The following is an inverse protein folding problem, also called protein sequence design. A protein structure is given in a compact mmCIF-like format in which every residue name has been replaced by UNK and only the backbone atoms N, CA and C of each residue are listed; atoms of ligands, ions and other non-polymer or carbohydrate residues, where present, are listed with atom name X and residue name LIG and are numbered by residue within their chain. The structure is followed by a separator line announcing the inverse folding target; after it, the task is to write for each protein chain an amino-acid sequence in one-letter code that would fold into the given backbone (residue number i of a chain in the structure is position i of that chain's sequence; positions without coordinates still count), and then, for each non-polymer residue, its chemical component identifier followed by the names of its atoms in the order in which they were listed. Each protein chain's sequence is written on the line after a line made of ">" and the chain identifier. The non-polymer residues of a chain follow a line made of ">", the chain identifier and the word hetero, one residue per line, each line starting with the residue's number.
data_IF_118481069066
#
_entry.id   IF_118481069066
#
_cell.length_a   1.000
_cell.length_b   1.000
_cell.length_c   1.000
_cell.angle_alpha   90.00
_cell.angle_beta   90.00
_cell.angle_gamma   90.00
#
_symmetry.space_group_name_H-M   'P 1'
#
loop_
_entity.id
_entity.type
_entity.pdbx_description
1 polymer ?
#
# COMPACT_ATOMS: atom_id res chain seq x y z
N UNK A 1 8.16 16.55 9.99
CA UNK A 1 9.21 16.50 11.19
C UNK A 1 10.24 16.07 10.34
N UNK A 2 11.67 16.57 10.69
CA UNK A 2 12.62 16.57 10.18
C UNK A 2 14.11 16.06 11.24
N UNK A 3 14.93 15.83 10.62
CA UNK A 3 16.17 15.50 11.80
C UNK A 3 16.66 16.70 12.12
N UNK A 4 16.76 17.48 11.95
CA UNK A 4 16.77 19.06 11.89
C UNK A 4 15.85 19.63 12.92
N UNK A 5 15.05 19.56 12.98
CA UNK A 5 13.80 19.62 14.34
C UNK A 5 14.02 18.68 14.88
N UNK A 6 14.32 18.03 15.32
CA UNK A 6 14.96 16.78 16.59
C UNK A 6 15.75 17.46 17.34
N UNK A 7 16.60 17.71 15.87
CA UNK A 7 18.02 18.00 16.62
C UNK A 7 18.11 19.67 17.46
N UNK A 8 17.55 21.00 17.03
CA UNK A 8 16.88 21.35 17.46
C UNK A 8 16.15 21.60 18.68
N UNK A 9 15.51 21.15 18.61
CA UNK A 9 14.63 20.55 20.42
C UNK A 9 15.27 19.78 21.21
N UNK A 10 16.58 19.40 20.81
CA UNK A 10 17.26 18.51 21.66
C UNK A 10 16.15 17.21 22.05
N UNK A 11 15.21 16.28 21.35
CA UNK A 11 14.94 15.39 21.40
C UNK A 11 14.51 14.52 20.35
N UNK A 12 14.68 12.99 20.76
CA UNK A 12 14.11 12.02 19.84
C UNK A 12 13.22 12.15 19.50
N UNK A 13 13.02 10.98 18.02
CA UNK A 13 11.68 10.73 17.71
C UNK A 13 10.89 9.93 18.58
N UNK A 14 11.36 9.42 19.37
CA UNK A 14 10.53 8.04 20.37
C UNK A 14 9.60 9.15 21.80
N UNK A 15 10.72 10.20 21.63
CA UNK A 15 10.22 11.05 22.96
C UNK A 15 9.28 11.97 22.06
N UNK A 16 9.38 12.38 20.72
CA UNK A 16 8.19 13.26 20.24
C UNK A 16 7.48 12.21 20.16
N UNK A 17 7.09 11.07 19.43
CA UNK A 17 6.04 9.93 19.73
C UNK A 17 5.47 9.78 21.15
N UNK A 18 6.22 9.78 21.70
CA UNK A 18 5.57 9.72 23.24
C UNK A 18 4.74 10.90 24.01
N UNK A 19 5.45 11.81 23.38
CA UNK A 19 4.64 13.36 24.02
C UNK A 19 3.49 13.39 22.48
N UNK A 20 3.64 13.22 21.71
CA UNK A 20 2.50 12.92 20.74
C UNK A 20 0.98 12.27 21.69
N UNK A 21 1.80 10.69 21.90
CA UNK A 21 0.79 10.12 21.81
C UNK A 21 -0.09 10.54 23.65
N UNK A 22 0.91 11.24 24.25
CA UNK A 22 0.15 12.08 25.99
C UNK A 22 -0.51 13.22 25.51
N UNK A 23 -0.45 13.76 24.69
CA UNK A 23 -1.25 15.20 24.35
C UNK A 23 -2.22 14.48 23.35
N UNK A 24 -2.41 13.54 22.63
CA UNK A 24 -3.79 12.89 22.06
C UNK A 24 -4.59 12.71 23.27
N UNK A 25 -4.38 12.07 24.31
CA UNK A 25 -4.77 11.42 25.26
C UNK A 25 -5.28 12.63 26.06
N UNK A 26 -4.65 13.74 26.10
CA UNK A 26 -5.77 15.03 26.90
C UNK A 26 -6.44 15.73 26.27
N UNK A 27 -6.75 14.73 24.60
CA UNK A 27 -7.92 15.49 24.18
C UNK A 27 -9.29 14.81 24.52
N UNK A 28 -10.63 14.86 24.13
CA UNK A 28 -11.59 14.27 24.20
C UNK A 28 -11.75 13.40 23.86
N UNK A 29 -12.34 12.26 24.51
CA UNK A 29 -12.34 10.91 24.28
C UNK A 29 -12.90 11.12 22.69
N UNK A 30 -12.91 10.00 21.50
CA UNK A 30 -13.20 10.29 20.04
C UNK A 30 -14.78 9.47 20.32
N UNK A 31 -15.77 9.55 19.34
CA UNK A 31 -16.76 9.72 18.96
C UNK A 31 -16.70 9.08 17.83
N UNK A 32 -17.88 7.60 17.96
CA UNK A 32 -17.89 6.86 16.76
C UNK A 32 -19.17 6.97 16.27
N UNK A 33 -19.65 7.10 14.97
CA UNK A 33 -21.40 7.05 14.59
C UNK A 33 -21.38 5.63 13.70
N UNK A 34 -22.66 5.17 14.17
CA UNK A 34 -22.82 3.56 13.81
C UNK A 34 -23.54 4.14 12.34
N UNK A 35 -23.00 3.37 11.72
CA UNK A 35 -23.27 3.10 9.93
C UNK A 35 -24.22 1.96 9.58
N UNK A 36 -23.43 1.13 10.21
CA UNK A 36 -24.52 -0.11 10.77
C UNK A 36 -23.65 -1.40 11.87
N UNK A 37 -24.81 -2.16 11.45
CA UNK A 37 -23.44 -3.27 12.78
C UNK A 37 -22.64 -3.64 12.47
N UNK A 38 -21.68 -3.46 13.02
CA UNK A 38 -20.17 -3.43 12.78
C UNK A 38 -19.46 -2.75 12.20
N UNK A 39 -19.90 -1.47 11.84
CA UNK A 39 -19.71 -0.46 10.90
C UNK A 39 -19.40 0.73 11.55
N UNK A 40 -18.61 1.68 11.62
CA UNK A 40 -18.37 2.92 12.58
C UNK A 40 -17.69 3.86 11.90
N UNK A 41 -17.94 5.10 11.80
CA UNK A 41 -17.22 6.57 11.33
C UNK A 41 -16.68 7.20 12.49
N UNK A 42 -15.71 7.76 12.42
CA UNK A 42 -15.82 9.23 13.60
C UNK A 42 -16.42 9.81 12.93
N UNK A 43 -17.02 10.34 14.43
CA UNK A 43 -17.24 11.97 14.40
C UNK A 43 -16.94 12.87 15.47
N UNK A 44 -15.84 12.77 15.91
CA UNK A 44 -15.52 13.51 16.48
C UNK A 44 -15.24 14.91 15.74
N UNK A 45 -14.52 14.95 14.92
CA UNK A 45 -14.21 16.11 13.91
C UNK A 45 -13.56 17.28 14.49
N UNK A 46 -12.03 17.08 15.23
CA UNK A 46 -11.35 18.00 16.01
C UNK A 46 -10.32 18.05 15.51
N UNK A 47 -9.50 17.24 13.84
CA UNK A 47 -8.63 17.13 13.33
C UNK A 47 -8.04 16.21 13.47
N UNK A 48 -8.09 14.89 14.62
CA UNK A 48 -7.15 14.11 15.34
C UNK A 48 -7.76 12.94 14.88
N UNK A 49 -8.74 12.74 14.44
CA UNK A 49 -10.22 11.59 14.30
C UNK A 49 -9.11 10.31 13.76
N UNK A 50 -8.38 10.55 12.61
CA UNK A 50 -7.15 9.36 12.04
C UNK A 50 -6.02 9.25 13.16
N UNK A 51 -5.35 10.44 13.41
CA UNK A 51 -4.53 9.97 14.95
C UNK A 51 -4.32 8.89 15.20
N UNK A 52 -6.42 9.34 16.15
CA UNK A 52 -6.69 8.39 17.34
C UNK A 52 -6.49 6.97 16.80
N UNK A 53 -6.15 6.45 15.90
CA UNK A 53 -5.60 4.75 15.59
C UNK A 53 -4.64 4.57 15.85
N UNK A 54 -3.95 5.48 16.71
CA UNK A 54 -2.27 5.34 17.61
C UNK A 54 -2.63 5.06 18.96
N UNK A 55 -4.37 5.46 18.96
CA UNK A 55 -4.86 4.66 20.62
C UNK A 55 -5.22 3.19 20.34
N UNK A 56 -5.36 2.30 20.46
CA UNK A 56 -5.74 1.23 19.94
C UNK A 56 -6.83 0.46 20.51
N UNK A 57 -7.24 1.52 22.01
CA UNK A 57 -7.95 0.58 23.15
C UNK A 57 -9.29 1.58 22.52
N UNK A 58 -9.57 2.36 22.03
CA UNK A 58 -10.44 2.92 21.36
C UNK A 58 -10.94 2.34 20.05
N UNK A 59 -10.43 1.55 19.33
CA UNK A 59 -10.60 0.57 18.51
C UNK A 59 -11.80 -0.39 18.94
N UNK A 60 -10.72 -0.83 19.85
CA UNK A 60 -11.01 -2.05 20.21
C UNK A 60 -12.33 -2.37 21.32
N UNK A 61 -12.61 -1.16 21.77
CA UNK A 61 -13.66 -1.05 22.59
C UNK A 61 -15.17 -1.03 21.64
N UNK A 62 -15.12 -0.85 20.62
CA UNK A 62 -15.90 -0.94 19.57
C UNK A 62 -16.31 -2.38 19.09
N UNK A 63 -17.69 -3.05 19.21
CA UNK A 63 -18.31 -3.89 19.03
C UNK A 63 -18.12 -4.79 17.23
N UNK A 64 -16.87 -5.08 17.12
CA UNK A 64 -16.84 -5.55 16.25
C UNK A 64 -16.48 -7.28 15.98
N UNK A 65 -16.30 -7.64 14.91
CA UNK A 65 -16.37 -9.48 14.47
C UNK A 65 -15.00 -9.12 14.21
N UNK A 66 -14.28 -10.06 14.76
CA UNK A 66 -13.08 -10.51 14.48
C UNK A 66 -11.55 -9.17 15.09
N UNK A 67 -10.82 -8.99 14.34
CA UNK A 67 -9.84 -8.39 14.51
C UNK A 67 -9.94 -7.00 13.85
N UNK A 68 -10.01 -5.67 14.95
CA UNK A 68 -10.15 -4.38 13.78
C UNK A 68 -9.41 -4.24 13.02
N UNK A 69 -10.06 -3.75 11.68
CA UNK A 69 -9.74 -3.18 10.40
C UNK A 69 -10.15 -1.70 10.25
N UNK A 70 -9.17 -0.47 10.33
CA UNK A 70 -9.13 1.00 9.75
C UNK A 70 -8.75 1.08 8.81
N UNK A 71 -9.59 2.24 8.59
CA UNK A 71 -8.97 3.60 7.21
C UNK A 71 -8.83 4.43 7.48
N UNK A 72 -7.87 5.17 7.77
CA UNK A 72 -7.63 6.61 7.67
C UNK A 72 -7.53 7.28 6.86
N UNK A 73 -8.94 8.30 5.92
CA UNK A 73 -9.12 8.34 4.98
C UNK A 73 -8.56 10.10 4.90
N UNK A 74 -9.42 10.50 5.95
CA UNK A 74 -8.93 12.50 5.83
C UNK A 74 -8.87 12.41 7.60
N UNK A 75 -8.02 13.59 8.06
CA UNK A 75 -7.86 14.25 9.23
C UNK A 75 -9.06 13.73 10.15
N UNK A 76 -10.37 13.95 9.72
CA UNK A 76 -11.65 13.83 10.21
C UNK A 76 -12.46 12.31 9.69
N UNK A 77 -11.54 11.64 9.75
CA UNK A 77 -12.16 10.77 8.93
C UNK A 77 -11.68 8.97 9.00
N UNK A 78 -12.28 8.57 9.79
CA UNK A 78 -11.79 6.84 9.82
C UNK A 78 -13.22 5.88 9.62
N UNK A 79 -12.91 5.00 9.44
CA UNK A 79 -13.88 3.98 8.96
C UNK A 79 -13.36 2.71 9.64
N UNK A 80 -13.78 2.30 10.54
CA UNK A 80 -13.85 0.70 11.36
C UNK A 80 -14.70 -0.07 11.08
N UNK A 81 -14.58 -1.21 10.89
CA UNK A 81 -15.34 -2.70 10.99
C UNK A 81 -13.97 -3.45 11.14
N UNK A 82 -14.69 -4.82 11.73
CA UNK A 82 -14.32 -5.90 12.01
C UNK A 82 -13.77 -6.89 10.66
N UNK A 83 -12.44 -7.82 11.19
CA UNK A 83 -12.20 -8.05 9.57
C UNK A 83 -12.80 -9.65 9.35
N UNK A 84 -13.76 -10.47 10.39
CA UNK A 84 -14.95 -11.39 9.80
C UNK A 84 -15.88 -10.68 9.33
N UNK A 85 -16.30 -9.62 9.71
CA UNK A 85 -17.77 -8.84 8.84
C UNK A 85 -18.00 -8.38 7.34
N UNK A 86 -17.96 -9.54 6.71
CA UNK A 86 -17.45 -10.03 5.31
C UNK A 86 -18.90 -8.13 4.64
N UNK A 87 -20.00 -8.03 4.98
CA UNK A 87 -20.44 -6.83 4.44
C UNK A 87 -20.01 -5.73 4.84
N UNK A 88 -19.32 -5.66 6.25
CA UNK A 88 -18.22 -4.50 7.17
C UNK A 88 -17.36 -3.86 6.20
N UNK A 89 -16.61 -4.94 5.52
CA UNK A 89 -15.62 -4.97 5.04
C UNK A 89 -15.69 -4.20 3.02
N UNK A 90 -16.66 -4.80 2.60
CA UNK A 90 -17.69 -4.39 1.46
C UNK A 90 -17.66 -2.94 1.45
N UNK A 91 -18.48 -2.49 2.93
CA UNK A 91 -19.21 -1.40 2.75
C UNK A 91 -18.12 0.15 3.47
N UNK A 92 -17.11 -0.56 3.87
CA UNK A 92 -15.62 0.00 4.48
C UNK A 92 -15.14 0.46 2.65
N UNK A 93 -14.89 -0.49 1.85
CA UNK A 93 -14.17 -0.12 0.42
C UNK A 93 -14.99 0.35 -0.15
N UNK A 94 -16.85 0.58 -0.15
CA UNK A 94 -17.11 1.24 -0.90
C UNK A 94 -17.40 2.57 -0.65
N UNK A 95 -17.09 2.76 0.38
CA UNK A 95 -17.36 4.33 1.00
C UNK A 95 -15.77 5.06 0.50
N UNK A 96 -14.68 4.29 0.77
CA UNK A 96 -13.21 4.77 0.91
C UNK A 96 -13.47 5.11 -0.91
N UNK A 97 -13.64 4.25 -2.00
CA UNK A 97 -13.89 4.39 -2.85
C UNK A 97 -14.95 5.99 -3.27
N UNK A 98 -15.50 6.22 -2.42
CA UNK A 98 -16.02 7.33 -2.62
C UNK A 98 -15.91 8.97 -2.17
N UNK A 99 -14.80 8.37 -1.43
CA UNK A 99 -13.74 9.77 -0.61
C UNK A 99 -13.03 9.99 -1.95
N UNK A 100 -12.03 9.01 -2.09
CA UNK A 100 -11.27 8.94 -3.23
C UNK A 100 -11.29 9.79 -4.52
N UNK A 101 -12.71 9.45 -4.95
CA UNK A 101 -13.50 10.05 -5.96
C UNK A 101 -13.78 11.70 -5.92
N UNK A 102 -14.22 11.77 -4.33
CA UNK A 102 -14.46 13.64 -4.41
C UNK A 102 -13.14 14.23 -3.89
N UNK A 103 -12.63 13.80 -3.20
CA UNK A 103 -11.32 14.55 -2.77
C UNK A 103 -9.82 14.19 -3.20
N UNK A 104 -9.14 15.39 -3.53
CA UNK A 104 -8.19 15.79 -3.91
C UNK A 104 -6.97 15.10 -3.10
N UNK A 105 -7.35 15.12 -2.23
CA UNK A 105 -5.52 14.90 -0.68
C UNK A 105 -6.66 13.48 0.49
N UNK A 106 -5.81 12.46 0.33
CA UNK A 106 -6.20 11.42 1.35
C UNK A 106 -5.16 11.74 1.85
N UNK A 107 -5.00 11.05 3.57
CA UNK A 107 -3.82 10.57 4.24
C UNK A 107 -3.69 8.93 3.42
N UNK A 108 -4.33 8.21 3.55
CA UNK A 108 -4.39 6.95 2.88
C UNK A 108 -5.72 6.62 2.54
N UNK A 109 -5.48 5.43 1.25
CA UNK A 109 -6.73 4.44 1.14
C UNK A 109 -5.86 2.94 1.51
N UNK A 110 -5.21 3.14 2.49
CA UNK A 110 -5.37 1.67 2.66
C UNK A 110 -5.69 1.49 3.56
N UNK A 111 -6.52 0.06 4.01
CA UNK A 111 -6.97 -0.74 4.99
C UNK A 111 -5.75 -1.17 5.80
N UNK A 112 -6.07 -1.06 7.15
CA UNK A 112 -4.97 -1.57 8.45
C UNK A 112 -5.88 -2.63 9.21
N UNK A 113 -5.05 -3.21 9.41
CA UNK A 113 -5.74 -4.32 10.27
C UNK A 113 -4.64 -4.52 11.77
N UNK A 114 -5.45 -4.07 13.08
CA UNK A 114 -4.94 -4.08 13.97
C UNK A 114 -4.84 -5.30 14.65
N UNK A 115 -3.55 -5.81 15.14
CA UNK A 115 -2.44 -6.84 15.33
C UNK A 115 -2.79 -7.37 17.19
N UNK A 116 -2.23 -7.82 17.05
CA UNK A 116 -2.39 -8.49 19.07
C UNK A 116 -1.44 -7.82 19.65
N UNK A 117 -0.15 -7.38 19.24
CA UNK A 117 0.65 -7.03 19.89
C UNK A 117 0.56 -5.06 19.70
N UNK A 118 -0.95 -4.64 19.15
CA UNK A 118 -1.07 -3.51 18.95
C UNK A 118 -0.57 -2.67 17.87
N UNK A 119 -0.11 -3.67 17.08
CA UNK A 119 0.48 -2.39 16.29
C UNK A 119 -0.75 -2.31 15.00
N UNK A 120 0.03 -1.48 13.75
CA UNK A 120 -1.18 -1.67 12.31
C UNK A 120 -0.56 -2.38 11.24
N UNK A 121 -0.64 -3.17 10.79
CA UNK A 121 -0.70 -4.02 8.97
C UNK A 121 -1.32 -3.60 8.44
N UNK A 122 -0.97 -3.29 6.86
CA UNK A 122 -1.54 -2.96 5.95
C UNK A 122 -2.52 -4.20 5.19
N UNK A 123 -3.68 -4.28 4.86
CA UNK A 123 -4.34 -5.56 5.12
C UNK A 123 -5.83 -5.41 3.59
N UNK A 124 -5.04 -6.61 3.13
CA UNK A 124 -6.29 -7.13 2.36
C UNK A 124 -6.87 -8.13 3.04
N UNK A 125 -8.74 -8.26 2.35
CA UNK A 125 -8.87 -9.56 2.45
C UNK A 125 -8.41 -10.74 1.46
N UNK A 126 -9.14 -11.87 2.03
CA UNK A 126 -8.86 -12.83 0.39
C UNK A 126 -9.50 -12.61 -1.02
N UNK A 127 -8.99 -13.03 -1.78
CA UNK A 127 -9.40 -12.82 -3.14
C UNK A 127 -10.58 -13.09 -3.81
N UNK A 128 -11.05 -14.34 -2.81
CA UNK A 128 -12.61 -14.57 -3.00
C UNK A 128 -13.67 -13.74 -2.45
N UNK A 129 -12.80 -13.05 -1.57
CA UNK A 129 -13.64 -12.56 -0.64
C UNK A 129 -14.28 -11.14 -1.75
N UNK A 130 -15.93 -10.66 -1.18
CA UNK A 130 -16.56 -9.65 -2.12
C UNK A 130 -16.37 -8.40 -2.38
N UNK A 131 -14.99 -8.54 -1.04
CA UNK A 131 -14.68 -6.35 -0.70
C UNK A 131 -13.43 -6.53 -1.51
N UNK A 132 -12.93 -7.16 -2.15
CA UNK A 132 -11.35 -7.56 -2.15
C UNK A 132 -10.88 -6.89 -3.46
N UNK A 133 -11.83 -6.60 -4.28
CA UNK A 133 -11.26 -5.81 -5.62
C UNK A 133 -11.60 -4.11 -5.31
N UNK A 134 -12.80 -3.75 -4.42
CA UNK A 134 -12.53 -2.17 -3.91
C UNK A 134 -11.49 -1.86 -3.59
N UNK A 135 -10.94 -2.67 -2.02
CA UNK A 135 -9.81 -2.52 -1.49
C UNK A 135 -8.16 -2.44 -2.06
N UNK A 136 -8.48 -2.98 -3.29
CA UNK A 136 -7.24 -3.73 -4.43
C UNK A 136 -6.55 -2.79 -5.09
N UNK A 137 -8.04 -1.79 -5.22
CA UNK A 137 -8.29 -0.79 -6.31
C UNK A 137 -8.00 0.32 -6.00
N UNK A 138 -7.91 0.46 -4.06
CA UNK A 138 -7.66 1.58 -3.49
C UNK A 138 -6.38 1.84 -2.64
N UNK A 139 -5.82 0.12 -2.60
CA UNK A 139 -4.06 0.11 -2.43
C UNK A 139 -3.69 0.80 -3.66
N UNK A 140 -3.82 0.09 -4.89
CA UNK A 140 -3.20 0.43 -6.23
C UNK A 140 -3.15 2.20 -6.61
N UNK A 141 -4.17 2.63 -6.34
CA UNK A 141 -4.24 3.85 -6.15
C UNK A 141 -3.63 4.65 -5.53
N UNK A 142 -3.46 4.31 -4.10
CA UNK A 142 -2.31 5.37 -3.30
C UNK A 142 -1.16 4.97 -3.74
N UNK A 143 -0.88 4.01 -3.90
CA UNK A 143 0.59 3.37 -3.93
C UNK A 143 0.95 3.67 -5.60
N UNK A 144 0.33 3.85 -6.82
CA UNK A 144 0.34 4.97 -8.13
C UNK A 144 0.75 6.04 -7.81
N UNK A 145 0.05 7.00 -7.05
CA UNK A 145 0.10 8.28 -6.39
C UNK A 145 1.82 8.54 -5.86
N UNK A 146 1.74 7.87 -4.77
CA UNK A 146 3.35 7.68 -3.90
C UNK A 146 4.49 7.32 -5.12
N UNK A 147 3.99 6.32 -6.05
CA UNK A 147 5.41 5.92 -6.31
C UNK A 147 5.35 6.86 -8.00
N UNK A 148 4.28 7.47 -8.59
CA UNK A 148 4.70 8.60 -9.80
C UNK A 148 5.37 9.95 -9.29
N UNK A 149 5.33 9.92 -7.92
CA UNK A 149 6.16 11.43 -7.22
C UNK A 149 7.73 11.14 -6.94
N UNK A 150 7.75 9.66 -6.18
CA UNK A 150 9.09 9.33 -6.26
C UNK A 150 9.70 9.07 -7.63
N UNK A 151 9.04 8.58 -8.60
CA UNK A 151 9.81 8.25 -10.04
C UNK A 151 10.10 9.50 -10.21
N UNK A 152 9.53 10.52 -10.58
CA UNK A 152 9.96 11.91 -10.35
C UNK A 152 11.17 12.19 -9.84
N UNK A 153 11.09 12.13 -8.62
CA UNK A 153 12.27 12.82 -7.79
C UNK A 153 13.83 11.82 -8.52
N UNK A 154 13.38 10.92 -8.41
CA UNK A 154 14.86 9.28 -8.55
C UNK A 154 15.10 9.64 -10.32
N UNK A 155 14.21 9.37 -11.12
CA UNK A 155 14.67 9.93 -12.18
C UNK A 155 15.41 11.09 -12.84
N UNK A 156 15.53 12.22 -11.68
CA UNK A 156 16.14 13.66 -12.39
C UNK A 156 17.47 13.32 -10.99
N UNK A 157 17.51 12.40 -10.38
CA UNK A 157 18.49 12.69 -9.42
C UNK A 157 19.59 10.91 -9.46
N UNK A 158 18.88 10.22 -10.58
CA UNK A 158 20.12 8.48 -10.11
C UNK A 158 20.61 8.63 -11.54
N UNK A 159 21.44 7.96 -10.93
CA UNK A 159 23.03 7.39 -11.59
C UNK A 159 22.59 6.26 -12.78
N UNK A 160 21.38 5.32 -12.07
CA UNK A 160 20.88 4.22 -12.74
C UNK A 160 19.46 4.58 -12.97
N UNK A 161 18.97 3.55 -13.74
CA UNK A 161 17.36 3.13 -14.25
C UNK A 161 16.62 3.39 -12.73
N UNK A 162 15.49 3.39 -13.36
CA UNK A 162 14.26 3.73 -12.41
C UNK A 162 13.13 3.27 -13.36
N UNK A 163 12.54 2.09 -12.99
CA UNK A 163 11.16 1.46 -13.55
C UNK A 163 10.25 2.25 -13.02
N UNK A 164 9.16 2.43 -13.63
CA UNK A 164 8.00 2.83 -13.32
C UNK A 164 6.82 1.98 -12.64
N UNK A 165 5.38 2.47 -11.98
CA UNK A 165 4.93 1.82 -11.60
C UNK A 165 3.77 1.63 -12.40
N UNK A 166 3.03 0.51 -13.23
CA UNK A 166 1.74 0.85 -13.67
C UNK A 166 1.07 -0.11 -12.89
N UNK A 167 0.22 -0.15 -13.68
CA UNK A 167 -1.25 -0.81 -12.98
C UNK A 167 -1.45 -2.01 -14.38
N UNK A 168 -1.69 -3.22 -13.58
CA UNK A 168 -2.03 -4.14 -14.59
C UNK A 168 -3.25 -4.96 -14.38
N UNK A 169 -3.76 -4.56 -15.87
CA UNK A 169 -5.66 -5.62 -15.61
C UNK A 169 -5.73 -6.94 -16.06
N UNK A 170 -6.04 -7.73 -15.41
CA UNK A 170 -6.50 -8.92 -16.08
C UNK A 170 -7.37 -8.81 -17.41
N UNK A 171 -7.89 -9.83 -18.73
CA UNK A 171 -8.92 -9.27 -19.23
C UNK A 171 -9.84 -9.94 -18.37
N UNK A 172 -9.96 -10.81 -17.27
CA UNK A 172 -11.30 -11.01 -16.91
C UNK A 172 -11.87 -9.60 -15.54
N UNK A 173 -11.32 -8.80 -15.40
CA UNK A 173 -10.86 -7.44 -14.38
C UNK A 173 -11.60 -8.15 -13.07
N UNK A 174 -11.15 -9.24 -13.07
CA UNK A 174 -10.56 -10.36 -11.43
C UNK A 174 -9.65 -10.11 -10.94
N UNK A 175 -8.38 -10.21 -11.74
CA UNK A 175 -7.21 -9.86 -10.99
C UNK A 175 -6.29 -7.91 -11.83
N UNK A 176 -6.52 -7.51 -10.78
CA UNK A 176 -6.18 -6.02 -10.61
C UNK A 176 -4.75 -6.53 -10.06
N UNK A 177 -3.94 -5.56 -10.89
CA UNK A 177 -2.72 -6.11 -9.90
C UNK A 177 -1.72 -4.86 -10.57
N UNK A 178 -0.74 -4.44 -9.51
CA UNK A 178 0.58 -3.40 -10.05
C UNK A 178 1.29 -4.60 -10.59
N UNK A 179 2.47 -3.50 -11.40
CA UNK A 179 3.30 -4.21 -12.04
C UNK A 179 4.71 -2.89 -12.25
N UNK A 180 5.82 -3.55 -12.58
CA UNK A 180 7.22 -2.85 -13.16
C UNK A 180 7.75 -3.68 -13.73
N UNK A 181 8.42 -2.68 -15.03
CA UNK A 181 9.07 -3.67 -16.51
C UNK A 181 10.55 -3.54 -15.68
N UNK A 182 11.24 -4.65 -16.04
CA UNK A 182 12.74 -4.97 -15.94
C UNK A 182 13.04 -5.33 -17.04
N UNK A 183 13.98 -4.47 -17.85
CA UNK A 183 14.38 -4.84 -19.27
C UNK A 183 16.42 -5.13 -18.98
N UNK A 184 16.51 -5.95 -19.74
CA UNK A 184 18.74 -5.68 -19.87
C UNK A 184 19.14 -4.46 -19.97
N UNK A 185 19.97 -4.19 -19.00
CA UNK A 185 20.55 -2.57 -18.63
C UNK A 185 22.04 -3.41 -18.12
N UNK A 186 23.02 -2.24 -18.03
CA UNK A 186 24.57 -2.35 -18.13
C UNK A 186 24.40 -1.47 -16.66
N UNK A 187 23.28 -1.38 -15.68
CA UNK A 187 23.27 -0.49 -14.78
C UNK A 187 21.98 -1.13 -13.78
N UNK A 188 22.24 -0.71 -12.64
CA UNK A 188 21.45 -1.39 -11.55
C UNK A 188 19.97 -0.57 -12.21
N UNK A 189 19.15 -1.36 -12.09
CA UNK A 189 17.58 -1.12 -11.92
C UNK A 189 16.72 -0.90 -10.48
N UNK A 190 16.56 0.07 -9.94
CA UNK A 190 15.42 0.65 -8.89
C UNK A 190 14.04 0.65 -9.48
N UNK A 191 13.48 -0.56 -8.67
CA UNK A 191 11.54 -1.09 -9.25
C UNK A 191 10.92 -0.86 -8.21
N UNK A 192 9.49 0.05 -8.30
CA UNK A 192 8.57 -0.42 -7.31
C UNK A 192 8.62 -1.46 -6.71
N UNK A 193 7.98 -2.01 -5.17
CA UNK A 193 7.04 -3.48 -5.10
C UNK A 193 5.78 -3.49 -5.28
N UNK A 194 5.79 -4.37 -6.23
CA UNK A 194 3.98 -4.50 -7.16
C UNK A 194 3.89 -5.91 -6.59
N UNK A 195 2.81 -6.41 -7.41
CA UNK A 195 2.53 -7.57 -7.36
C UNK A 195 2.76 -8.88 -8.59
N UNK A 196 3.32 -7.96 -9.33
CA UNK A 196 3.79 -8.49 -11.23
C UNK A 196 5.25 -7.94 -11.17
N UNK A 197 6.59 -8.61 -11.95
CA UNK A 197 7.25 -8.02 -12.70
C UNK A 197 7.07 -8.60 -14.12
N UNK A 198 6.94 -7.80 -14.87
CA UNK A 198 7.12 -7.76 -16.37
C UNK A 198 8.66 -7.69 -16.96
N UNK A 199 9.32 -9.08 -17.22
CA UNK A 199 10.34 -8.92 -18.01
C UNK A 199 10.32 -8.86 -19.12
N UNK A 200 11.30 -7.99 -19.62
CA UNK A 200 11.35 -7.84 -21.43
C UNK A 200 12.90 -8.35 -21.66
N UNK A 201 12.86 -9.00 -22.60
CA UNK A 201 14.01 -9.22 -23.45
C UNK A 201 13.94 -9.66 -24.60
N UNK A 202 14.01 -8.76 -25.43
CA UNK A 202 14.10 -8.39 -26.89
C UNK A 202 13.13 -8.77 -27.45
N UNK A 203 12.28 -9.82 -28.22
CA UNK A 203 10.69 -9.51 -28.71
C UNK A 203 10.36 -10.74 -27.68
N UNK A 204 11.01 -11.50 -26.25
CA UNK A 204 10.21 -12.17 -25.45
C UNK A 204 9.88 -10.76 -24.17
N UNK A 205 8.94 -11.49 -23.75
CA UNK A 205 8.30 -11.35 -22.22
C UNK A 205 8.02 -11.97 -21.87
N UNK A 206 7.85 -11.77 -20.27
CA UNK A 206 7.65 -12.92 -19.36
C UNK A 206 7.06 -11.97 -18.31
N UNK A 207 5.91 -12.13 -17.44
CA UNK A 207 4.96 -11.81 -16.69
C UNK A 207 5.46 -12.52 -15.11
N UNK A 208 5.79 -12.46 -14.15
CA UNK A 208 5.64 -13.31 -12.79
C UNK A 208 5.63 -12.49 -11.50
N UNK A 209 5.14 -13.35 -10.57
CA UNK A 209 4.35 -13.02 -9.39
C UNK A 209 5.98 -12.16 -8.88
N UNK A 210 5.51 -11.13 -8.04
CA UNK A 210 6.73 -10.20 -7.63
C UNK A 210 7.61 -11.67 -6.66
N UNK A 211 6.89 -12.10 -6.09
CA UNK A 211 7.30 -13.08 -4.41
C UNK A 211 8.35 -14.17 -5.23
N UNK A 212 7.50 -14.78 -6.33
CA UNK A 212 8.57 -15.95 -7.22
C UNK A 212 9.67 -15.51 -7.63
N UNK A 213 9.19 -14.22 -8.67
CA UNK A 213 10.68 -13.53 -9.21
C UNK A 213 11.64 -13.17 -8.26
N UNK A 214 11.28 -12.68 -6.75
CA UNK A 214 12.32 -12.50 -5.88
C UNK A 214 13.21 -14.30 -5.96
N UNK A 215 12.31 -15.12 -5.14
CA UNK A 215 12.86 -15.93 -5.36
C UNK A 215 13.69 -16.76 -6.17
N UNK A 216 13.40 -16.65 -7.45
CA UNK A 216 14.35 -17.36 -8.19
C UNK A 216 15.43 -16.10 -9.13
N UNK A 217 15.75 -15.10 -8.85
CA UNK A 217 16.60 -13.90 -8.59
C UNK A 217 18.02 -13.46 -7.78
N UNK A 218 17.09 -14.77 -6.07
CA UNK A 218 17.72 -14.00 -5.11
C UNK A 218 19.12 -13.53 -4.76
N UNK A 219 20.25 -13.34 -5.03
CA UNK A 219 21.76 -12.40 -4.59
C UNK A 219 21.28 -10.87 -5.49
N UNK A 220 20.42 -11.34 -6.28
CA UNK A 220 20.48 -10.25 -7.78
C UNK A 220 19.70 -9.01 -7.15
N UNK A 221 18.92 -9.38 -6.60
CA UNK A 221 17.78 -8.17 -5.70
C UNK A 221 18.39 -8.13 -4.56
N UNK A 222 18.35 -6.41 -3.98
CA UNK A 222 18.24 -6.35 -2.72
C UNK A 222 17.28 -4.96 -1.89
N UNK A 223 16.89 -5.36 -0.96
CA UNK A 223 15.64 -4.00 -0.41
C UNK A 223 16.67 -2.29 -0.79
N UNK A 224 15.80 -1.62 -0.77
CA UNK A 224 16.33 0.05 -0.85
C UNK A 224 15.20 0.73 0.50
N UNK A 225 16.13 1.40 0.90
CA UNK A 225 15.83 1.94 2.36
C UNK A 225 15.00 3.33 2.24
N UNK A 226 13.67 2.83 1.11
CA UNK A 226 13.30 4.41 0.56
C UNK A 226 11.37 4.05 0.95
N UNK A 227 10.86 5.34 0.77
CA UNK A 227 9.17 5.03 1.03
C UNK A 227 8.68 6.17 0.04
N UNK A 228 7.85 5.08 -0.94
CA UNK A 228 7.15 3.78 -0.42
C UNK A 228 8.43 2.64 -1.48
N UNK A 229 8.57 1.55 -0.75
CA UNK A 229 9.41 0.57 -0.77
C UNK A 229 9.51 0.06 -2.11
N UNK A 230 10.69 0.33 -2.27
CA UNK A 230 11.87 -0.71 -3.68
C UNK A 230 12.81 -1.28 -3.89
N UNK A 231 12.97 -2.06 -4.53
CA UNK A 231 13.82 -3.18 -4.81
C UNK A 231 14.80 -2.87 -6.07
N UNK A 232 16.07 -2.76 -5.79
CA UNK A 232 17.44 -2.81 -6.74
C UNK A 232 17.95 -4.02 -7.16
N UNK A 233 17.54 -4.09 -8.38
CA UNK A 233 17.75 -5.52 -9.28
C UNK A 233 19.53 -4.85 -9.77
N UNK A 234 20.49 -5.61 -9.61
CA UNK A 234 21.79 -5.39 -9.68
C UNK A 234 22.23 -5.72 -11.14
N UNK A 235 21.22 -6.98 -11.65
CA UNK A 235 21.23 -7.60 -12.83
C UNK A 235 20.21 -8.11 -13.43
N UNK A 236 20.28 -8.07 -14.82
CA UNK A 236 19.15 -8.71 -15.24
C UNK A 236 19.25 -10.36 -15.31
N UNK A 237 18.29 -11.12 -15.61
CA UNK A 237 18.07 -12.58 -14.96
C UNK A 237 19.05 -13.37 -16.10
N UNK A 238 19.95 -14.26 -15.57
CA UNK A 238 20.41 -15.09 -16.60
C UNK A 238 19.76 -16.07 -17.21
N UNK A 239 20.66 -16.80 -17.98
CA UNK A 239 19.55 -17.39 -19.26
C UNK A 239 18.88 -18.97 -18.34
N UNK A 240 19.52 -19.01 -17.34
CA UNK A 240 18.93 -20.16 -16.46
C UNK A 240 17.67 -19.67 -15.58
N UNK A 241 18.15 -18.46 -15.10
CA UNK A 241 17.00 -17.70 -14.05
C UNK A 241 15.75 -17.62 -15.01
N UNK A 242 15.92 -17.30 -16.55
CA UNK A 242 15.32 -16.91 -16.84
C UNK A 242 14.09 -18.13 -17.62
N UNK A 243 14.74 -19.49 -17.74
CA UNK A 243 13.95 -20.60 -17.93
C UNK A 243 13.24 -20.72 -16.55
N UNK A 244 13.68 -20.26 -15.63
CA UNK A 244 12.81 -20.68 -14.22
C UNK A 244 11.58 -19.81 -14.38
N UNK A 245 11.86 -18.45 -14.85
CA UNK A 245 10.73 -17.24 -14.66
C UNK A 245 10.05 -17.66 -15.96
N UNK A 246 10.15 -18.34 -16.77
CA UNK A 246 9.22 -19.05 -17.63
C UNK A 246 8.35 -19.86 -17.12
N UNK A 247 8.75 -20.57 -16.64
CA UNK A 247 7.90 -21.77 -16.00
C UNK A 247 7.14 -21.47 -15.12
N UNK A 248 7.40 -20.52 -14.21
CA UNK A 248 6.83 -19.41 -13.07
C UNK A 248 5.49 -18.82 -13.80
N UNK A 249 6.10 -18.34 -15.18
CA UNK A 249 5.35 -17.30 -16.02
C UNK A 249 3.57 -17.48 -15.60
N UNK A 250 2.52 -16.25 -15.43
CA UNK A 250 1.54 -15.78 -15.49
C UNK A 250 0.46 -15.56 -16.95
N UNK A 251 -0.62 -15.84 -17.35
CA UNK A 251 -0.75 -15.35 -18.38
C UNK A 251 -1.35 -13.81 -17.94
N UNK A 252 -0.88 -13.18 -17.54
CA UNK A 252 -1.56 -11.65 -17.23
C UNK A 252 -1.20 -11.32 -18.65
N UNK A 253 -2.57 -10.22 -19.60
CA UNK A 253 -2.39 -9.82 -20.88
C UNK A 253 -2.81 -8.46 -20.13
N UNK A 254 -1.75 -7.91 -20.36
CA UNK A 254 -1.79 -6.03 -20.48
C UNK A 254 -2.26 -5.23 -21.42
N UNK A 255 -3.33 -4.32 -21.07
CA UNK A 255 -3.44 -4.24 -22.08
C UNK A 255 -2.70 -2.95 -22.68
N UNK A 256 -3.04 -2.83 -24.25
CA UNK A 256 -2.14 -1.43 -24.71
C UNK A 256 -2.85 -0.45 -24.40
N UNK A 257 -2.33 0.58 -23.92
CA UNK A 257 -2.95 1.90 -24.03
C UNK A 257 -3.91 2.21 -25.43
N UNK A 258 -5.06 2.51 -25.17
CA UNK A 258 -5.46 2.75 -26.41
C UNK A 258 -4.87 4.21 -27.14
N UNK A 259 -4.45 4.02 -28.50
CA UNK A 259 -3.68 5.26 -29.14
C UNK A 259 -4.75 6.14 -29.40
N UNK A 260 -4.23 7.39 -28.51
CA UNK A 260 -4.96 8.78 -28.74
C UNK A 260 -5.09 9.28 -30.33
#
# INVERSE_FOLDING_TARGET
>A
LTDECCTTWGVTESEITDITQQNLLRLPEPSFDLLRPGVYISSTGDGYDATRITLPDYIRALSLIGSPIAMPLTPNTVIVTGSVDVEGVVELGQRAMSYVKKLPHLISSLAFRLTDDNTWAAWLPPMDHPGYVNLKHLQIHYFGSLYAEQYKQLSRAASGMVSPYVVAVSRNDINLGSACVLCPTDVPMSCPTVDHILFKRLDQECVVDWQAALEILGEAASSEDVYPPRTMFHSFPTDDQWQKLKVAERVVIAEKEPKK
#
